data_IF_889620099283
#
_entry.id   IF_889620099283
#
_cell.length_a   1.000
_cell.length_b   1.000
_cell.length_c   1.000
_cell.angle_alpha   90.00
_cell.angle_beta   90.00
_cell.angle_gamma   90.00
#
_symmetry.space_group_name_H-M   'P 1'
#
loop_
_entity.id
_entity.type
_entity.pdbx_description
1 polymer ?
#
# COMPACT_ATOMS: atom_id res chain seq x y z
N UNK A 1 -8.34 24.75 -7.84
CA UNK A 1 -8.94 23.60 -7.89
C UNK A 1 -10.15 23.69 -7.07
N UNK A 2 -11.35 23.65 -7.05
CA UNK A 2 -12.30 22.87 -6.50
C UNK A 2 -12.75 21.45 -5.46
N UNK A 3 -12.70 21.28 -4.14
CA UNK A 3 -12.52 19.79 -4.27
C UNK A 3 -13.66 18.95 -4.41
N UNK A 4 -13.30 17.55 -4.79
CA UNK A 4 -14.23 16.28 -5.00
C UNK A 4 -15.24 16.23 -4.39
N UNK A 5 -16.32 16.74 -4.17
CA UNK A 5 -17.01 16.04 -2.67
C UNK A 5 -17.72 15.07 -2.69
N UNK A 6 -18.69 14.04 -2.21
CA UNK A 6 -19.07 12.65 -2.71
C UNK A 6 -20.55 13.46 -3.16
N UNK A 7 -21.25 14.52 -3.10
CA UNK A 7 -22.44 15.08 -3.92
C UNK A 7 -21.86 15.61 -5.49
N UNK A 8 -20.71 15.76 -5.65
CA UNK A 8 -19.58 15.97 -7.15
C UNK A 8 -19.97 15.01 -7.82
N UNK A 9 -19.15 13.57 -7.14
CA UNK A 9 -19.00 12.34 -7.49
C UNK A 9 -20.17 11.52 -7.87
N UNK A 10 -21.31 12.01 -6.70
CA UNK A 10 -22.52 11.23 -6.99
C UNK A 10 -23.64 11.91 -8.15
N UNK A 11 -23.06 12.75 -7.90
CA UNK A 11 -23.70 13.45 -9.49
C UNK A 11 -23.15 13.31 -10.68
N UNK A 12 -22.28 13.11 -10.57
CA UNK A 12 -21.23 12.06 -11.84
C UNK A 12 -21.85 11.05 -12.74
N UNK A 13 -21.70 10.12 -11.52
CA UNK A 13 -22.24 9.02 -11.97
C UNK A 13 -23.67 8.90 -12.05
N UNK A 14 -24.63 9.61 -11.72
CA UNK A 14 -26.00 9.55 -11.99
C UNK A 14 -26.57 10.34 -12.95
N UNK A 15 -25.69 11.27 -13.46
CA UNK A 15 -25.72 12.19 -14.92
C UNK A 15 -24.96 11.09 -15.99
N UNK A 16 -23.91 10.54 -15.18
CA UNK A 16 -23.43 9.41 -16.37
C UNK A 16 -24.22 8.04 -16.63
N UNK A 17 -24.72 7.80 -15.77
CA UNK A 17 -26.18 6.33 -15.94
C UNK A 17 -27.39 6.85 -16.65
N UNK A 18 -27.09 8.19 -17.51
CA UNK A 18 -28.55 8.59 -17.88
C UNK A 18 -29.16 8.93 -17.41
N UNK A 19 -29.24 9.45 -16.15
CA UNK A 19 -30.36 9.72 -14.34
C UNK A 19 -31.75 9.15 -14.91
N UNK A 20 -31.75 7.62 -14.34
CA UNK A 20 -32.38 6.37 -14.43
C UNK A 20 -33.33 6.76 -13.32
N UNK A 21 -34.60 6.29 -13.59
CA UNK A 21 -36.19 6.46 -12.84
C UNK A 21 -35.87 5.90 -11.56
N UNK A 22 -36.71 6.51 -10.69
CA UNK A 22 -36.40 5.93 -9.17
C UNK A 22 -37.04 4.83 -9.21
N UNK A 23 -37.55 4.31 -10.16
CA UNK A 23 -38.30 2.63 -10.30
C UNK A 23 -37.36 1.62 -10.31
N UNK A 24 -35.91 2.25 -11.24
CA UNK A 24 -34.84 1.03 -11.26
C UNK A 24 -33.73 1.28 -10.53
N UNK A 25 -33.38 2.35 -10.08
CA UNK A 25 -32.01 3.05 -9.31
C UNK A 25 -32.99 4.15 -8.23
N UNK A 26 -32.93 4.16 -7.06
CA UNK A 26 -33.17 5.33 -6.15
C UNK A 26 -31.86 5.82 -5.63
N UNK A 27 -31.97 7.44 -5.23
CA UNK A 27 -30.82 8.43 -5.14
C UNK A 27 -29.86 7.34 -4.03
N UNK A 28 -31.21 6.90 -2.60
CA UNK A 28 -29.94 6.27 -1.70
C UNK A 28 -29.74 5.66 -1.75
N UNK A 29 -29.56 4.79 -2.76
CA UNK A 29 -29.07 3.44 -3.30
C UNK A 29 -28.35 3.77 -4.01
N UNK A 30 -28.00 4.97 -4.74
CA UNK A 30 -26.56 5.30 -5.15
C UNK A 30 -25.57 5.89 -4.66
N UNK A 31 -26.06 6.63 -3.31
CA UNK A 31 -25.34 7.01 -2.23
C UNK A 31 -25.04 5.77 -1.48
N UNK A 32 -25.71 5.25 -1.32
CA UNK A 32 -25.20 3.71 -0.23
C UNK A 32 -23.97 3.53 -0.96
N UNK A 33 -24.40 2.69 -2.34
CA UNK A 33 -23.09 2.91 -3.54
C UNK A 33 -21.76 3.56 -2.74
N UNK A 34 -22.03 4.60 -3.23
CA UNK A 34 -20.93 5.66 -3.34
C UNK A 34 -20.02 5.36 -2.01
N UNK A 35 -20.12 5.42 -0.85
CA UNK A 35 -20.25 5.72 0.60
C UNK A 35 -19.26 4.52 0.83
N UNK A 36 -20.01 2.81 0.40
CA UNK A 36 -19.15 1.51 0.13
C UNK A 36 -18.00 1.73 -0.56
N UNK A 37 -18.06 2.29 -1.32
CA UNK A 37 -16.33 2.23 -2.66
C UNK A 37 -15.89 3.58 -2.19
N UNK A 38 -16.18 4.48 -1.43
CA UNK A 38 -15.31 5.68 -1.04
C UNK A 38 -14.69 4.90 0.69
N UNK A 39 -15.32 3.89 1.33
CA UNK A 39 -14.82 3.48 2.43
C UNK A 39 -13.99 2.23 2.16
N UNK A 40 -13.98 1.68 0.94
CA UNK A 40 -12.88 0.96 0.39
C UNK A 40 -11.88 1.44 0.30
N UNK A 41 -11.71 2.60 -0.60
CA UNK A 41 -10.21 3.26 -0.66
C UNK A 41 -9.95 3.81 0.19
N UNK A 42 -10.59 4.52 0.98
CA UNK A 42 -10.20 5.15 2.46
C UNK A 42 -9.30 3.75 2.95
N UNK A 43 -9.96 2.77 3.47
CA UNK A 43 -9.13 1.90 4.29
C UNK A 43 -8.23 1.17 3.35
N UNK A 44 -7.96 0.51 1.96
CA UNK A 44 -6.50 0.66 1.36
C UNK A 44 -5.51 1.35 1.79
N UNK A 45 -5.86 2.81 1.63
CA UNK A 45 -5.18 4.13 1.60
C UNK A 45 -4.19 3.72 3.26
N UNK A 46 -5.24 3.59 4.47
CA UNK A 46 -5.31 3.85 5.65
C UNK A 46 -4.28 2.69 6.04
N UNK A 47 -4.56 0.93 5.14
CA UNK A 47 -3.69 0.14 5.30
C UNK A 47 -2.36 -0.01 5.02
N UNK A 48 -2.54 0.95 3.94
CA UNK A 48 -0.74 1.22 3.13
C UNK A 48 0.15 2.02 4.04
N UNK A 49 -0.47 2.55 4.85
CA UNK A 49 0.84 3.40 5.77
C UNK A 49 0.75 2.59 6.54
N UNK A 50 0.13 1.17 6.65
CA UNK A 50 0.69 0.17 7.84
C UNK A 50 1.65 -0.36 7.29
N UNK A 51 2.05 -1.04 6.09
CA UNK A 51 2.87 -1.61 5.29
C UNK A 51 4.20 -1.42 5.52
N UNK A 52 4.98 -1.95 6.54
CA UNK A 52 6.31 -1.32 6.22
C UNK A 52 7.10 -2.39 5.16
N UNK A 53 7.87 -1.43 4.43
CA UNK A 53 8.56 -2.19 3.35
C UNK A 53 9.97 -1.94 3.88
N UNK A 54 10.58 -3.18 3.96
CA UNK A 54 11.83 -3.59 5.20
C UNK A 54 13.02 -3.18 3.83
N UNK A 55 13.75 -2.97 4.63
CA UNK A 55 14.88 -2.71 3.68
C UNK A 55 16.18 -3.56 4.17
N UNK A 56 17.86 -3.81 3.81
CA UNK A 56 18.46 -4.11 3.86
C UNK A 56 19.73 -3.62 4.00
N UNK A 57 20.62 -3.80 5.02
CA UNK A 57 21.83 -3.04 5.06
C UNK A 57 22.83 -3.74 3.48
N UNK A 58 23.79 -3.13 3.63
CA UNK A 58 25.15 -3.83 3.36
C UNK A 58 25.61 -4.92 4.01
N UNK A 59 26.41 -6.28 3.26
CA UNK A 59 26.70 -7.67 4.06
C UNK A 59 27.59 -6.76 4.84
N UNK A 60 28.04 -7.54 5.98
CA UNK A 60 29.42 -7.31 6.78
C UNK A 60 29.31 -8.79 7.83
N UNK A 61 30.58 -8.56 7.98
CA UNK A 61 31.33 -9.77 8.57
C UNK A 61 31.77 -9.40 10.13
N UNK A 62 32.01 -9.97 11.00
CA UNK A 62 32.30 -9.88 12.63
C UNK A 62 33.48 -10.47 12.35
N UNK A 63 34.56 -10.42 12.97
CA UNK A 63 35.66 -10.47 13.05
C UNK A 63 36.08 -11.74 14.69
N UNK A 64 36.73 -12.11 14.45
CA UNK A 64 36.97 -13.27 15.08
C UNK A 64 36.46 -13.32 16.82
N UNK A 65 37.28 -11.83 17.20
CA UNK A 65 37.21 -11.64 18.68
C UNK A 65 35.81 -11.10 18.94
N UNK A 66 34.97 -10.43 18.05
CA UNK A 66 34.04 -9.89 18.17
C UNK A 66 32.58 -10.30 18.12
N UNK A 67 31.80 -10.36 19.17
CA UNK A 67 29.88 -10.76 18.57
C UNK A 67 29.34 -9.33 18.71
N UNK A 68 29.80 -8.34 18.81
CA UNK A 68 28.42 -6.74 18.59
C UNK A 68 29.72 -6.35 17.05
N UNK A 69 28.58 -5.62 16.29
CA UNK A 69 28.46 -4.69 15.45
C UNK A 69 28.34 -3.38 15.94
N UNK A 70 28.38 -2.37 15.82
CA UNK A 70 28.21 -0.86 15.87
C UNK A 70 27.45 -1.02 14.45
N UNK A 71 25.77 -0.37 14.31
CA UNK A 71 25.25 -0.18 12.90
C UNK A 71 24.77 1.10 12.72
N UNK A 72 25.25 1.97 13.50
CA UNK A 72 25.23 3.65 13.15
C UNK A 72 25.75 4.03 12.26
N UNK A 73 27.25 3.15 11.12
CA UNK A 73 27.68 3.38 10.22
C UNK A 73 27.01 2.79 8.61
N UNK A 74 25.67 1.93 9.08
CA UNK A 74 25.10 1.17 8.26
C UNK A 74 24.12 2.17 7.85
N UNK A 75 23.53 2.77 8.74
CA UNK A 75 22.11 4.14 8.29
C UNK A 75 22.48 4.97 7.54
N UNK A 76 21.96 5.21 6.30
CA UNK A 76 21.50 5.76 5.49
C UNK A 76 21.00 6.90 6.05
N UNK A 77 20.14 7.98 6.17
CA UNK A 77 19.79 9.09 7.04
C UNK A 77 18.13 8.46 6.89
N UNK A 78 17.56 7.34 6.72
CA UNK A 78 16.74 6.70 6.31
C UNK A 78 16.25 5.23 6.67
N UNK A 79 17.14 5.17 8.00
CA UNK A 79 16.70 3.93 8.70
C UNK A 79 16.82 3.99 9.99
N UNK A 80 15.74 3.89 10.92
CA UNK A 80 15.58 4.01 12.31
C UNK A 80 15.29 2.79 13.21
N UNK A 81 14.87 1.58 12.83
CA UNK A 81 14.82 0.20 13.56
C UNK A 81 15.11 -0.61 13.14
N UNK A 82 16.42 -1.31 13.67
CA UNK A 82 16.79 -2.74 13.22
C UNK A 82 15.08 -4.11 13.23
N UNK A 83 14.50 -4.95 12.56
CA UNK A 83 13.97 -5.72 12.87
C UNK A 83 14.55 -7.11 12.83
N UNK A 84 15.34 -7.64 11.74
CA UNK A 84 15.74 -9.06 12.30
C UNK A 84 17.02 -9.25 11.68
N UNK A 85 18.31 -9.85 11.65
CA UNK A 85 19.35 -10.11 11.29
C UNK A 85 18.98 -11.75 10.46
N UNK A 86 20.05 -11.47 9.45
CA UNK A 86 20.21 -12.57 8.27
C UNK A 86 21.26 -13.38 8.38
N UNK A 87 21.87 -14.28 8.23
CA UNK A 87 22.99 -15.26 8.33
C UNK A 87 23.52 -15.72 6.77
N UNK A 88 24.57 -15.32 6.70
CA UNK A 88 24.44 -16.08 4.58
C UNK A 88 25.13 -17.35 5.34
N UNK A 89 24.31 -18.92 4.57
CA UNK A 89 24.63 -20.15 4.45
C UNK A 89 25.19 -20.22 3.07
N UNK A 90 26.43 -20.62 2.91
CA UNK A 90 27.20 -21.36 1.17
C UNK A 90 26.90 -22.57 1.44
N UNK A 91 26.06 -23.06 0.85
CA UNK A 91 25.80 -24.89 0.55
C UNK A 91 26.54 -24.87 -0.84
N UNK A 92 27.55 -26.25 -1.44
CA UNK A 92 28.24 -26.46 -2.29
C UNK A 92 27.86 -26.03 -3.64
N UNK A 93 26.48 -25.64 -3.74
CA UNK A 93 25.55 -24.78 -5.00
C UNK A 93 24.43 -23.76 -4.37
N UNK A 94 24.58 -23.61 -3.53
CA UNK A 94 23.65 -22.37 -2.98
C UNK A 94 23.94 -21.16 -2.35
N UNK A 95 23.58 -20.17 -2.08
CA UNK A 95 24.33 -19.29 -1.12
C UNK A 95 22.38 -18.87 -0.83
N UNK A 96 22.39 -19.03 0.82
CA UNK A 96 20.99 -19.20 1.21
C UNK A 96 21.18 -17.64 2.19
N UNK A 97 20.48 -16.96 2.68
CA UNK A 97 20.09 -16.45 3.94
C UNK A 97 19.10 -17.06 4.68
N UNK A 98 19.81 -17.10 6.15
CA UNK A 98 18.88 -17.98 7.26
C UNK A 98 18.42 -16.50 8.18
N UNK A 99 17.16 -16.50 8.89
CA UNK A 99 16.75 -15.59 10.00
C UNK A 99 17.31 -16.53 11.20
N UNK A 100 18.37 -15.22 11.75
CA UNK A 100 18.66 -15.39 13.17
C UNK A 100 17.33 -14.68 13.82
N UNK A 101 17.22 -15.83 14.70
CA UNK A 101 16.36 -14.94 16.01
C UNK A 101 16.80 -13.92 16.95
N UNK A 102 15.91 -12.57 16.78
CA UNK A 102 16.18 -11.81 17.83
C UNK A 102 15.56 -12.24 19.48
N UNK A 103 16.84 -11.54 20.02
CA UNK A 103 15.95 -12.50 21.68
C UNK A 103 16.34 -11.04 22.22
N UNK A 104 16.13 -10.95 23.63
CA UNK A 104 16.31 -10.00 24.87
C UNK A 104 18.10 -10.08 25.03
N UNK A 105 18.74 -9.34 25.58
CA UNK A 105 20.04 -8.96 25.38
C UNK A 105 20.77 -10.05 26.47
N UNK A 106 19.98 -10.03 27.42
CA UNK A 106 19.92 -11.03 28.41
C UNK A 106 20.33 -12.28 28.91
N UNK A 107 19.48 -12.86 27.61
CA UNK A 107 19.24 -13.95 27.30
C UNK A 107 19.91 -14.75 26.08
N UNK A 108 21.34 -13.54 25.31
CA UNK A 108 22.10 -13.96 24.63
C UNK A 108 23.06 -15.30 25.07
N UNK A 109 23.49 -14.62 26.21
CA UNK A 109 24.19 -15.74 26.93
C UNK A 109 23.84 -17.63 26.99
N UNK A 110 22.80 -17.45 27.19
CA UNK A 110 21.91 -18.72 27.32
C UNK A 110 21.45 -19.53 26.28
N UNK A 111 21.18 -18.48 25.20
CA UNK A 111 21.64 -18.92 23.27
C UNK A 111 22.84 -19.63 23.18
N UNK A 112 23.56 -18.78 23.65
CA UNK A 112 25.44 -19.41 23.33
C UNK A 112 25.64 -20.65 23.76
N UNK A 113 25.48 -20.80 25.20
CA UNK A 113 25.55 -22.15 25.99
C UNK A 113 24.78 -23.42 25.31
N UNK A 114 23.49 -22.69 24.48
CA UNK A 114 23.11 -23.72 23.55
C UNK A 114 23.51 -24.00 22.25
N UNK A 115 24.01 -23.30 21.94
CA UNK A 115 24.36 -23.38 20.60
C UNK A 115 23.91 -22.68 19.83
N UNK A 116 22.87 -21.88 19.91
CA UNK A 116 21.45 -21.74 19.25
C UNK A 116 22.24 -20.61 18.41
N UNK A 117 21.44 -19.99 17.37
CA UNK A 117 21.97 -18.37 16.86
C UNK A 117 20.86 -17.54 16.94
N UNK A 118 21.52 -16.40 18.00
CA UNK A 118 20.48 -15.21 18.24
C UNK A 118 20.95 -13.67 17.59
N UNK A 119 20.69 -13.40 18.36
CA UNK A 119 21.11 -11.97 17.81
C UNK A 119 19.93 -10.75 19.25
N UNK A 120 20.85 -9.80 19.87
CA UNK A 120 19.78 -8.48 20.16
C UNK A 120 20.14 -7.51 20.07
N UNK A 121 19.33 -6.47 19.79
CA UNK A 121 19.44 -5.19 19.34
C UNK A 121 19.44 -4.22 20.74
N UNK A 122 20.42 -3.50 20.60
CA UNK A 122 20.32 -2.64 21.97
C UNK A 122 21.10 -1.03 21.36
N UNK A 123 20.96 -0.20 22.31
CA UNK A 123 21.25 1.10 21.90
C UNK A 123 20.25 2.26 22.64
N UNK A 124 20.67 3.59 22.96
CA UNK A 124 19.37 4.13 23.49
C UNK A 124 18.73 4.91 22.26
N UNK A 125 19.53 5.38 21.36
CA UNK A 125 18.99 6.41 20.35
C UNK A 125 18.85 5.04 19.18
N UNK A 126 18.16 5.56 17.92
CA UNK A 126 18.46 4.76 16.60
C UNK A 126 20.05 5.00 15.62
N UNK A 127 20.45 6.43 16.30
CA UNK A 127 22.23 6.69 16.41
C UNK A 127 23.46 5.92 16.79
N UNK A 128 22.70 5.62 17.89
CA UNK A 128 23.55 4.31 19.34
C UNK A 128 23.79 2.86 18.83
N UNK A 129 22.49 2.66 18.18
CA UNK A 129 22.42 0.87 17.79
C UNK A 129 23.38 0.08 17.53
N UNK A 130 23.47 -0.93 18.51
CA UNK A 130 24.48 -1.75 18.51
C UNK A 130 23.72 -3.52 18.42
N UNK A 131 24.04 -4.08 17.64
CA UNK A 131 23.50 -5.93 17.76
C UNK A 131 24.86 -6.28 18.40
N UNK A 132 24.25 -7.25 19.08
CA UNK A 132 25.34 -8.26 19.75
C UNK A 132 24.96 -9.75 19.36
N UNK A 133 25.54 -10.64 19.29
CA UNK A 133 25.11 -11.67 18.69
C UNK A 133 25.73 -12.92 19.91
N UNK A 134 24.81 -13.94 19.93
CA UNK A 134 25.06 -15.10 20.90
C UNK A 134 26.59 -16.07 20.32
N UNK A 135 27.49 -15.91 19.07
CA UNK A 135 28.45 -16.07 18.95
C UNK A 135 29.32 -15.32 18.66
N UNK A 136 30.89 -15.80 19.28
CA UNK A 136 31.62 -14.92 18.44
C UNK A 136 31.92 -14.65 16.71
N UNK A 137 32.94 -14.21 15.64
CA UNK A 137 32.68 -14.45 14.67
C UNK A 137 34.08 -15.24 14.25
N UNK A 138 34.40 -15.92 15.43
CA UNK A 138 35.29 -17.25 15.64
C UNK A 138 35.04 -18.57 15.95
N UNK A 139 33.68 -18.54 16.26
CA UNK A 139 33.21 -19.88 16.74
C UNK A 139 32.05 -20.85 15.82
N UNK A 140 31.78 -19.91 14.64
CA UNK A 140 30.93 -20.22 14.04
C UNK A 140 31.74 -20.47 12.53
N UNK A 141 31.80 -21.82 12.12
CA UNK A 141 33.08 -22.32 11.37
C UNK A 141 32.89 -21.95 9.94
N UNK A 142 33.98 -21.41 9.21
CA UNK A 142 33.45 -21.32 7.61
C UNK A 142 33.02 -22.30 6.73
N UNK A 143 32.31 -21.65 5.79
CA UNK A 143 32.52 -20.90 4.77
C UNK A 143 32.21 -19.47 5.11
N UNK A 144 31.09 -19.06 5.54
CA UNK A 144 31.02 -17.39 5.60
C UNK A 144 30.25 -16.35 7.25
N UNK A 145 30.96 -16.13 7.75
CA UNK A 145 30.65 -14.95 8.17
C UNK A 145 30.04 -13.24 7.92
N UNK A 146 29.03 -13.92 7.10
CA UNK A 146 27.77 -12.87 6.47
C UNK A 146 26.85 -12.39 6.83
N UNK A 147 26.44 -11.32 7.92
CA UNK A 147 25.23 -10.48 8.22
C UNK A 147 24.57 -9.75 7.35
N UNK A 148 23.28 -9.80 7.05
CA UNK A 148 22.85 -8.39 6.82
C UNK A 148 21.50 -8.05 7.69
N UNK A 149 21.28 -6.76 8.23
CA UNK A 149 20.07 -6.70 9.22
C UNK A 149 19.06 -5.97 8.14
N UNK A 150 17.98 -6.71 8.74
CA UNK A 150 16.63 -6.09 8.23
C UNK A 150 16.28 -4.79 8.68
N UNK A 151 15.91 -3.82 8.18
CA UNK A 151 15.63 -2.50 9.16
C UNK A 151 13.62 -2.05 8.57
N UNK A 152 13.31 -1.35 9.45
CA UNK A 152 12.05 -0.51 9.12
C UNK A 152 12.62 0.71 8.40
N UNK A 153 12.39 1.07 7.35
CA UNK A 153 12.70 2.09 6.96
C UNK A 153 11.89 3.74 7.56
N UNK A 154 13.24 4.55 7.94
CA UNK A 154 12.65 5.61 8.57
C UNK A 154 11.30 6.54 7.69
N UNK A 155 10.02 5.96 8.45
CA UNK A 155 9.02 6.81 8.38
C UNK A 155 9.31 8.34 7.91
N UNK A 156 9.24 9.00 7.16
CA UNK A 156 9.44 10.48 7.64
C UNK A 156 8.26 10.71 8.69
N UNK A 157 7.94 10.96 9.67
CA UNK A 157 7.44 11.21 10.79
C UNK A 157 7.38 12.41 11.02
N UNK A 158 6.40 13.39 9.94
CA UNK A 158 5.64 14.16 10.81
C UNK A 158 4.52 13.62 11.68
N UNK A 159 4.20 14.01 12.68
CA UNK A 159 2.95 14.32 13.79
C UNK A 159 1.77 14.51 13.46
N UNK A 160 1.80 14.19 12.23
CA UNK A 160 -0.04 14.63 11.89
C UNK A 160 -0.98 13.86 11.50
N UNK A 161 -1.35 13.16 13.19
CA UNK A 161 -2.65 12.00 13.00
C UNK A 161 -3.65 13.23 12.16
N UNK A 162 -3.78 14.23 11.51
CA UNK A 162 -4.88 14.64 10.66
C UNK A 162 -3.92 15.19 9.09
N UNK A 163 -2.94 14.10 8.62
CA UNK A 163 -2.82 14.07 7.35
C UNK A 163 -3.90 12.95 6.58
N UNK A 164 -4.45 13.98 6.09
CA UNK A 164 -5.98 13.33 5.43
C UNK A 164 -5.96 12.18 4.48
N UNK A 165 -6.43 11.05 5.32
CA UNK A 165 -6.32 9.64 4.69
C UNK A 165 -7.59 9.82 3.65
N UNK A 166 -7.60 11.27 2.94
CA UNK A 166 -8.51 10.98 2.12
C UNK A 166 -8.31 10.60 0.68
N UNK A 167 -9.48 10.47 0.00
CA UNK A 167 -9.22 10.03 -1.72
C UNK A 167 -8.50 10.85 -2.25
N UNK A 168 -7.27 11.08 -2.76
CA UNK A 168 -7.14 12.36 -3.86
C UNK A 168 -8.06 13.00 -4.72
N UNK A 169 -8.66 13.92 -5.15
CA UNK A 169 -9.66 14.63 -6.30
C UNK A 169 -9.35 14.34 -7.80
N UNK A 170 -7.62 13.52 -7.64
CA UNK A 170 -7.34 13.34 -9.28
C UNK A 170 -7.98 11.54 -9.09
N UNK A 171 -8.44 10.71 -8.32
CA UNK A 171 -8.92 9.64 -7.99
C UNK A 171 -10.32 9.56 -8.27
N UNK A 172 -11.07 10.40 -8.30
CA UNK A 172 -12.57 10.79 -8.39
C UNK A 172 -13.12 9.99 -9.68
N UNK A 173 -12.62 10.09 -10.94
CA UNK A 173 -12.66 9.18 -11.95
C UNK A 173 -12.94 7.58 -12.04
N UNK A 174 -12.10 7.22 -10.62
CA UNK A 174 -11.80 5.99 -10.42
C UNK A 174 -13.19 5.55 -9.34
N UNK A 175 -13.79 6.39 -8.56
CA UNK A 175 -14.57 6.34 -7.88
C UNK A 175 -15.87 6.10 -8.75
N UNK A 176 -16.06 7.39 -9.54
CA UNK A 176 -17.20 7.90 -10.37
C UNK A 176 -17.37 6.36 -11.22
N UNK A 177 -16.53 5.91 -11.88
CA UNK A 177 -16.20 4.72 -12.59
C UNK A 177 -16.85 3.50 -12.43
N UNK A 178 -16.11 3.00 -10.75
CA UNK A 178 -16.71 1.33 -9.47
C UNK A 178 -18.21 2.00 -8.94
N UNK A 179 -18.24 3.58 -8.85
CA UNK A 179 -20.08 3.36 -8.47
C UNK A 179 -20.99 3.06 -9.52
N UNK A 180 -20.35 3.45 -11.08
CA UNK A 180 -21.22 3.15 -11.95
C UNK A 180 -21.55 1.42 -12.46
N UNK A 181 -20.72 0.87 -12.21
CA UNK A 181 -20.11 -0.51 -11.99
C UNK A 181 -21.20 -1.34 -11.71
N UNK A 182 -21.37 -0.79 -10.09
CA UNK A 182 -22.33 -1.22 -9.15
C UNK A 182 -23.95 -0.90 -9.41
N UNK A 183 -23.78 0.22 -9.40
CA UNK A 183 -25.25 0.50 -10.27
C UNK A 183 -26.01 -0.12 -11.24
N UNK A 184 -24.76 0.04 -12.21
CA UNK A 184 -25.67 -0.82 -13.66
C UNK A 184 -26.22 -1.94 -13.20
N UNK A 185 -25.11 -3.26 -12.22
CA UNK A 185 -26.45 -3.82 -11.47
C UNK A 185 -27.12 -3.98 -11.21
N UNK A 186 -27.56 -3.24 -10.06
CA UNK A 186 -28.94 -2.95 -9.46
C UNK A 186 -29.97 -2.42 -10.81
N UNK A 187 -29.58 -1.47 -11.93
CA UNK A 187 -30.51 -0.88 -12.74
C UNK A 187 -30.89 -2.31 -14.06
N UNK A 188 -29.89 -2.91 -14.00
CA UNK A 188 -30.43 -3.97 -15.03
C UNK A 188 -31.02 -5.24 -14.40
N UNK A 189 -31.32 -5.43 -12.99
CA UNK A 189 -31.47 -6.05 -12.19
C UNK A 189 -33.59 -5.63 -11.90
N UNK A 190 -33.25 -4.37 -11.78
CA UNK A 190 -34.88 -4.01 -11.71
C UNK A 190 -35.28 -3.96 -13.13
N UNK A 191 -34.48 -3.57 -13.94
CA UNK A 191 -35.54 -3.11 -15.45
C UNK A 191 -35.67 -4.72 -15.66
N UNK A 192 -34.78 -5.86 -15.94
CA UNK A 192 -35.39 -7.05 -16.14
C UNK A 192 -36.75 -7.40 -15.29
N UNK A 193 -36.80 -7.55 -14.00
CA UNK A 193 -38.05 -7.73 -13.50
C UNK A 193 -39.67 -7.12 -14.48
N UNK A 194 -39.23 -6.06 -15.01
CA UNK A 194 -40.72 -5.58 -16.08
C UNK A 194 -40.16 -5.89 -17.51
N UNK A 195 -39.16 -6.55 -17.79
CA UNK A 195 -39.49 -6.71 -19.23
C UNK A 195 -40.48 -7.85 -19.87
N UNK A 196 -41.02 -8.72 -19.44
CA UNK A 196 -42.11 -9.36 -19.73
C UNK A 196 -43.46 -8.38 -19.97
N UNK A 197 -43.08 -6.95 -19.14
CA UNK A 197 -44.47 -6.27 -19.65
C UNK A 197 -43.97 -5.20 -20.66
N UNK A 198 -42.70 -4.45 -20.61
CA UNK A 198 -42.18 -3.57 -20.85
C UNK A 198 -40.66 -4.03 -21.91
N UNK A 199 -41.42 -4.42 -23.07
CA UNK A 199 -40.09 -5.00 -23.80
C UNK A 199 -39.03 -4.16 -24.54
N UNK A 200 -39.49 -2.91 -24.15
CA UNK A 200 -38.82 -1.49 -24.83
C UNK A 200 -37.84 -1.33 -23.56
N UNK A 201 -37.68 -1.69 -22.37
CA UNK A 201 -36.52 -2.00 -21.39
C UNK A 201 -34.99 -2.61 -22.13
N UNK A 202 -35.08 -3.31 -22.76
CA UNK A 202 -34.42 -3.93 -23.31
C UNK A 202 -32.88 -3.05 -23.93
N UNK A 203 -33.45 -2.25 -24.69
CA UNK A 203 -32.71 -1.11 -25.56
C UNK A 203 -32.03 -0.55 -24.87
N UNK A 204 -33.08 -0.03 -23.21
CA UNK A 204 -32.36 0.85 -22.30
C UNK A 204 -30.91 -0.36 -21.46
N UNK A 205 -31.13 -1.35 -21.07
CA UNK A 205 -30.89 -2.58 -20.37
C UNK A 205 -29.28 -2.95 -21.33
N UNK A 206 -28.92 -2.51 -22.66
CA UNK A 206 -28.05 -2.60 -23.60
C UNK A 206 -27.40 -1.42 -23.51
N UNK A 207 -27.98 -0.14 -23.10
CA UNK A 207 -27.10 1.25 -23.07
C UNK A 207 -26.30 0.98 -22.11
N UNK A 208 -26.89 0.68 -20.26
CA UNK A 208 -26.58 0.56 -19.10
C UNK A 208 -25.35 -0.65 -19.34
N UNK A 209 -25.64 -1.44 -20.08
CA UNK A 209 -24.47 -2.77 -19.95
C UNK A 209 -23.26 -1.87 -20.93
N UNK A 210 -23.19 -1.10 -22.11
CA UNK A 210 -22.41 -0.31 -22.52
C UNK A 210 -22.08 0.80 -21.99
N UNK A 211 -22.40 1.17 -20.73
CA UNK A 211 -21.75 1.82 -19.69
C UNK A 211 -20.80 1.36 -18.46
N UNK A 212 -21.54 0.03 -18.27
CA UNK A 212 -20.60 -0.99 -17.29
C UNK A 212 -18.99 -1.15 -17.78
N UNK A 213 -19.56 -1.33 -19.34
CA UNK A 213 -18.22 -1.80 -20.11
C UNK A 213 -17.34 -0.67 -19.89
N UNK A 214 -17.79 0.44 -20.49
CA UNK A 214 -16.94 1.59 -20.34
C UNK A 214 -16.40 1.96 -18.66
N UNK A 215 -16.89 1.53 -18.03
CA UNK A 215 -16.81 1.95 -16.91
C UNK A 215 -15.77 1.12 -16.14
N UNK A 216 -15.88 -0.29 -16.34
CA UNK A 216 -14.65 -1.38 -15.73
C UNK A 216 -13.20 -0.75 -17.10
N UNK A 217 -13.21 -0.33 -18.18
CA UNK A 217 -12.24 0.34 -18.32
C UNK A 217 -11.31 1.12 -18.12
N UNK A 218 -12.46 2.34 -17.85
CA UNK A 218 -11.91 3.58 -17.06
C UNK A 218 -11.53 3.23 -15.37
N UNK A 219 -12.02 2.04 -14.87
CA UNK A 219 -11.73 1.99 -13.39
C UNK A 219 -10.25 1.11 -13.49
N UNK A 220 -9.90 0.38 -14.66
CA UNK A 220 -9.00 -0.63 -14.51
C UNK A 220 -8.04 0.32 -14.96
N UNK A 221 -7.61 1.78 -15.95
CA UNK A 221 -6.74 2.25 -15.93
C UNK A 221 -6.29 3.05 -14.84
N UNK A 222 -7.30 3.65 -14.10
CA UNK A 222 -7.22 4.29 -12.79
C UNK A 222 -6.63 3.78 -11.15
N UNK A 223 -7.08 2.19 -11.91
CA UNK A 223 -6.71 1.15 -10.71
C UNK A 223 -4.96 0.84 -10.66
N UNK A 224 -4.62 1.31 -11.67
CA UNK A 224 -2.76 1.16 -11.41
C UNK A 224 -2.44 2.27 -10.86
N UNK A 225 -2.71 3.38 -11.68
CA UNK A 225 -2.53 4.91 -10.79
C UNK A 225 -2.73 4.95 -9.46
N UNK A 226 -3.96 4.32 -8.40
CA UNK A 226 -4.43 3.96 -7.18
C UNK A 226 -3.23 3.34 -6.25
N UNK A 227 -3.18 1.90 -7.26
CA UNK A 227 -2.31 1.44 -6.50
C UNK A 227 -0.71 2.15 -6.63
N UNK A 228 -0.22 2.46 -7.92
CA UNK A 228 1.22 3.05 -7.30
C UNK A 228 0.97 4.17 -6.57
N UNK A 229 -0.14 5.11 -5.86
CA UNK A 229 -0.57 5.71 -5.38
C UNK A 229 -0.36 4.98 -3.74
N UNK A 230 -1.34 4.24 -3.85
CA UNK A 230 -1.27 3.44 -2.63
C UNK A 230 -0.13 2.82 -1.71
N UNK A 231 1.06 2.31 -2.85
CA UNK A 231 2.37 1.55 -2.44
C UNK A 231 3.48 2.52 -2.71
N UNK A 232 3.42 3.61 -3.43
CA UNK A 232 4.28 4.46 -3.07
C UNK A 232 4.38 6.18 -2.35
N UNK A 233 3.00 6.11 -2.39
CA UNK A 233 2.69 7.30 -1.25
C UNK A 233 1.96 7.02 -0.06
N UNK A 234 2.85 6.89 1.18
CA UNK A 234 2.60 7.05 2.39
C UNK A 234 3.27 8.13 3.18
N UNK A 235 2.18 8.30 4.29
CA UNK A 235 2.55 9.53 5.59
C UNK A 235 2.41 10.82 4.63
N UNK A 236 3.53 11.40 4.95
CA UNK A 236 3.77 12.77 4.86
C UNK A 236 4.56 12.91 3.06
N UNK A 237 4.89 11.93 2.42
CA UNK A 237 5.52 11.14 1.20
C UNK A 237 3.90 11.43 0.40
N UNK A 238 2.81 11.40 1.07
CA UNK A 238 1.33 11.57 -0.20
C UNK A 238 1.55 12.83 -0.52
N UNK A 239 1.48 13.98 0.31
CA UNK A 239 1.40 15.34 -0.58
C UNK A 239 2.46 15.46 -1.56
N UNK A 240 3.61 15.08 -1.27
CA UNK A 240 5.05 14.68 -2.35
C UNK A 240 4.69 14.66 -3.60
N UNK A 241 3.98 12.97 -3.79
CA UNK A 241 4.34 12.17 -4.60
C UNK A 241 2.81 12.01 -4.97
N UNK A 242 1.73 12.78 -4.58
CA UNK A 242 0.30 12.81 -5.22
C UNK A 242 0.35 13.41 -6.40
N UNK A 243 1.36 14.68 -7.04
CA UNK A 243 1.26 15.51 -8.29
C UNK A 243 1.90 14.41 -9.06
N UNK A 244 3.54 13.80 -8.89
CA UNK A 244 4.30 12.84 -9.85
C UNK A 244 3.07 11.41 -10.28
N UNK A 245 2.72 11.07 -9.40
CA UNK A 245 2.33 9.92 -9.76
C UNK A 245 0.90 10.16 -10.31
N UNK A 246 0.10 11.19 -10.42
CA UNK A 246 -1.76 11.03 -10.18
C UNK A 246 -1.52 12.36 -11.75
N UNK A 247 -0.62 13.11 -12.02
CA UNK A 247 -0.33 13.64 -13.36
C UNK A 247 -0.91 13.21 -14.42
N UNK A 248 -0.02 11.74 -14.43
CA UNK A 248 -0.37 11.32 -15.58
C UNK A 248 -1.74 10.47 -15.66
N UNK A 249 -2.60 10.19 -14.96
CA UNK A 249 -3.95 9.96 -14.90
C UNK A 249 -4.93 11.31 -15.41
N UNK A 250 -4.26 12.85 -15.16
CA UNK A 250 -4.88 13.60 -15.59
C UNK A 250 -4.74 14.25 -17.34
N UNK A 251 -4.48 13.30 -18.06
CA UNK A 251 -3.84 12.97 -19.09
C UNK A 251 -4.98 12.75 -20.22
N UNK A 252 -5.92 11.98 -19.59
CA UNK A 252 -7.17 11.21 -20.36
C UNK A 252 -8.48 11.71 -20.89
N UNK A 253 -8.83 12.62 -20.21
CA UNK A 253 -9.97 13.76 -20.36
C UNK A 253 -9.58 14.44 -21.00
N UNK A 254 -9.34 14.83 -22.31
CA UNK A 254 -9.53 16.49 -22.97
C UNK A 254 -8.40 17.55 -22.32
N UNK A 255 -7.20 17.56 -23.08
CA UNK A 255 -6.92 19.70 -22.98
C UNK A 255 -8.33 19.95 -23.34
N UNK A 256 -8.65 20.99 -22.70
CA UNK A 256 -9.34 22.12 -22.46
C UNK A 256 -8.68 22.89 -21.41
N UNK A 257 -7.55 23.44 -21.43
CA UNK A 257 -7.11 24.28 -20.50
C UNK A 257 -8.17 25.60 -21.22
N UNK A 258 -8.97 26.26 -19.82
CA UNK A 258 -9.80 27.73 -19.90
C UNK A 258 -8.83 28.55 -18.88
N UNK A 259 -8.63 29.66 -19.21
CA UNK A 259 -7.83 30.18 -18.40
C UNK A 259 -8.56 30.48 -17.23
#
# INVERSE_FOLDING_TARGET
MGWETPAKIMSSAFIGLGKPEPEFLQRHELEQILFERLAYYYEAIRASDQNVMTKWTSEFTLTSTDNTKNLTTFTSDDILFPLWAERKLTTNTNTIWEFVPTVNLDSLAEERFNGSPAVSFYGETPATIMAAFSYYGGEVGTPLYTFRIRYQPKSAFSSNVDADHLVPDNLSPLIVADVKLHAVSILVNNASKYMKDRPELQSRIDGWTAIATQAQADKLEWQVHFERYVRRSRGAARGRNRDDILLGGSGGFMGRRYW
#
